data_IF_617581905262
#
_entry.id   IF_617581905262
#
_cell.length_a   1.000
_cell.length_b   1.000
_cell.length_c   1.000
_cell.angle_alpha   90.00
_cell.angle_beta   90.00
_cell.angle_gamma   90.00
#
_symmetry.space_group_name_H-M   'P 1'
#
loop_
_entity.id
_entity.type
_entity.pdbx_description
1 polymer ?
#
# COMPACT_ATOMS: atom_id res chain seq x y z
N UNK A 1 78.87 -15.53 -27.21
CA UNK A 1 78.72 -15.21 -28.55
C UNK A 1 77.10 -16.42 -28.62
N UNK A 2 76.14 -16.07 -29.09
CA UNK A 2 74.55 -16.38 -29.88
C UNK A 2 73.90 -17.52 -29.17
N UNK A 3 74.09 -17.97 -28.42
CA UNK A 3 73.19 -19.24 -27.95
C UNK A 3 72.16 -18.74 -26.14
N UNK A 4 72.87 -17.31 -26.07
CA UNK A 4 72.53 -17.00 -24.47
C UNK A 4 71.52 -16.00 -24.13
N UNK A 5 71.36 -15.90 -25.29
CA UNK A 5 70.25 -14.20 -25.38
C UNK A 5 68.52 -14.47 -25.49
N UNK A 6 68.84 -15.77 -26.29
CA UNK A 6 67.31 -16.45 -26.78
C UNK A 6 66.53 -17.13 -25.77
N UNK A 7 66.96 -17.70 -24.33
CA UNK A 7 66.59 -18.25 -23.55
C UNK A 7 65.84 -17.40 -21.96
N UNK A 8 66.50 -16.61 -22.32
CA UNK A 8 65.97 -15.39 -21.01
C UNK A 8 64.68 -14.58 -21.16
N UNK A 9 64.29 -14.48 -22.66
CA UNK A 9 62.99 -13.67 -23.29
C UNK A 9 61.56 -14.74 -23.13
N UNK A 10 61.80 -15.93 -23.05
CA UNK A 10 61.09 -17.11 -22.73
C UNK A 10 60.62 -17.31 -21.39
N UNK A 11 61.48 -17.82 -20.52
CA UNK A 11 61.23 -17.47 -18.80
C UNK A 11 60.33 -16.15 -18.10
N UNK A 12 60.48 -15.05 -18.82
CA UNK A 12 59.60 -14.10 -18.48
C UNK A 12 58.23 -13.87 -18.85
N UNK A 13 57.71 -14.60 -20.39
CA UNK A 13 56.66 -14.30 -20.50
C UNK A 13 55.66 -16.20 -19.57
N UNK A 14 56.83 -16.68 -18.98
CA UNK A 14 55.55 -18.03 -18.94
C UNK A 14 55.67 -17.69 -17.17
N UNK A 15 56.06 -17.14 -16.58
CA UNK A 15 56.10 -16.39 -15.05
C UNK A 15 54.59 -15.87 -15.08
N UNK A 16 54.81 -14.59 -15.84
CA UNK A 16 53.51 -14.30 -16.06
C UNK A 16 51.72 -14.73 -16.07
N UNK A 17 51.31 -16.04 -16.75
CA UNK A 17 50.73 -16.74 -17.04
C UNK A 17 50.11 -17.32 -16.33
N UNK A 18 51.19 -17.92 -14.63
CA UNK A 18 50.49 -18.67 -13.66
C UNK A 18 50.76 -17.96 -12.71
N UNK A 19 50.39 -16.11 -12.43
CA UNK A 19 49.55 -15.32 -11.64
C UNK A 19 48.30 -15.14 -11.47
N UNK A 20 47.48 -15.62 -13.32
CA UNK A 20 46.07 -15.19 -13.11
C UNK A 20 45.35 -16.18 -13.02
N UNK A 21 45.37 -17.15 -12.19
CA UNK A 21 44.34 -18.59 -11.74
C UNK A 21 44.26 -18.65 -10.04
N UNK A 22 44.55 -17.74 -9.52
CA UNK A 22 44.03 -17.07 -7.93
C UNK A 22 43.15 -16.05 -8.30
N UNK A 23 41.98 -15.59 -8.57
CA UNK A 23 41.26 -14.22 -8.27
C UNK A 23 40.17 -15.41 -7.47
N UNK A 24 39.88 -15.38 -6.18
CA UNK A 24 38.25 -15.60 -5.85
C UNK A 24 37.17 -15.71 -6.89
N UNK A 25 36.76 -16.62 -7.12
CA UNK A 25 35.22 -16.77 -8.16
C UNK A 25 34.51 -15.61 -7.20
N UNK A 26 34.37 -14.60 -8.00
CA UNK A 26 32.50 -13.48 -7.64
C UNK A 26 31.74 -14.59 -7.33
N UNK A 27 31.04 -14.90 -6.10
CA UNK A 27 29.69 -15.28 -5.89
C UNK A 27 28.71 -14.84 -6.73
N UNK A 28 28.61 -14.94 -7.90
CA UNK A 28 27.28 -14.76 -8.92
C UNK A 28 26.10 -15.39 -8.14
N UNK A 29 24.79 -14.92 -7.32
CA UNK A 29 23.82 -15.05 -6.24
C UNK A 29 22.93 -15.03 -7.88
N UNK A 30 22.71 -16.05 -8.73
CA UNK A 30 21.28 -15.89 -9.50
C UNK A 30 20.09 -16.08 -8.44
N UNK A 31 18.97 -14.92 -8.69
CA UNK A 31 17.68 -15.17 -8.11
C UNK A 31 16.79 -15.08 -9.70
N UNK A 32 16.24 -16.47 -8.62
CA UNK A 32 15.19 -16.72 -10.27
C UNK A 32 13.71 -15.63 -9.98
N UNK A 33 13.53 -14.39 -10.36
CA UNK A 33 12.53 -13.61 -10.67
C UNK A 33 11.55 -14.42 -11.04
N UNK A 34 10.05 -14.22 -10.35
CA UNK A 34 8.95 -14.83 -11.25
C UNK A 34 8.10 -13.92 -12.04
N UNK A 35 8.24 -12.45 -11.24
CA UNK A 35 7.44 -11.47 -12.56
C UNK A 35 8.38 -11.38 -13.97
N UNK A 36 9.42 -12.55 -14.09
CA UNK A 36 9.61 -11.94 -15.70
C UNK A 36 9.53 -13.56 -16.10
N UNK A 37 8.62 -14.44 -16.02
CA UNK A 37 8.65 -15.50 -16.66
C UNK A 37 9.55 -16.44 -16.78
N UNK A 38 9.87 -16.61 -15.51
CA UNK A 38 11.41 -17.59 -15.12
C UNK A 38 12.74 -17.44 -15.79
N UNK A 39 12.63 -16.47 -16.18
CA UNK A 39 14.34 -16.13 -17.47
C UNK A 39 15.59 -15.67 -15.54
N UNK A 40 16.42 -16.33 -15.68
CA UNK A 40 17.78 -16.05 -14.44
C UNK A 40 18.06 -14.51 -15.27
N UNK A 41 17.82 -13.68 -13.73
CA UNK A 41 18.81 -12.59 -13.92
C UNK A 41 19.94 -12.30 -13.29
N UNK A 42 21.61 -12.14 -13.67
CA UNK A 42 22.78 -11.92 -12.49
C UNK A 42 22.60 -10.47 -12.21
N UNK A 43 22.42 -10.43 -10.82
CA UNK A 43 22.62 -9.13 -10.39
C UNK A 43 23.89 -8.72 -9.62
N UNK A 44 24.27 -7.95 -10.58
CA UNK A 44 26.02 -7.49 -9.80
C UNK A 44 25.85 -7.09 -8.40
N UNK A 45 26.99 -7.04 -7.70
CA UNK A 45 27.29 -7.12 -6.25
C UNK A 45 28.43 -5.84 -6.59
N UNK A 46 27.66 -4.78 -5.94
CA UNK A 46 28.72 -3.30 -5.83
C UNK A 46 29.85 -3.53 -4.45
N UNK A 47 31.00 -3.41 -4.72
CA UNK A 47 32.07 -3.12 -3.95
C UNK A 47 33.46 -2.13 -4.56
N UNK A 48 33.29 -1.18 -3.93
CA UNK A 48 34.10 0.38 -4.08
C UNK A 48 35.76 -0.43 -3.98
N UNK A 49 36.11 0.29 -5.06
CA UNK A 49 36.04 2.19 -4.93
C UNK A 49 37.49 2.95 -6.32
N UNK A 50 37.42 4.07 -6.59
CA UNK A 50 38.50 5.01 -7.12
C UNK A 50 38.01 5.20 -8.50
N UNK A 51 37.10 6.54 -8.62
CA UNK A 51 37.47 7.83 -10.08
C UNK A 51 37.33 7.31 -11.00
N UNK A 52 37.01 8.42 -11.58
CA UNK A 52 36.81 9.81 -11.98
C UNK A 52 35.66 10.50 -12.74
N UNK A 53 34.54 11.62 -12.64
CA UNK A 53 33.73 11.92 -12.69
C UNK A 53 33.32 12.15 -14.51
N UNK A 54 32.43 10.82 -15.13
CA UNK A 54 31.41 11.14 -16.17
C UNK A 54 30.25 11.28 -15.76
N UNK A 55 29.44 12.56 -16.02
CA UNK A 55 27.83 12.53 -16.10
C UNK A 55 26.90 12.01 -17.28
N UNK A 56 26.59 10.89 -16.62
CA UNK A 56 25.76 9.28 -17.06
C UNK A 56 24.53 9.96 -15.96
N UNK A 57 23.45 10.81 -15.93
CA UNK A 57 22.23 10.84 -15.42
C UNK A 57 21.91 9.55 -15.34
N UNK A 58 22.28 8.66 -14.18
CA UNK A 58 21.79 7.23 -13.52
C UNK A 58 20.58 7.75 -12.66
N UNK A 59 18.68 7.69 -13.10
CA UNK A 59 17.78 7.69 -12.55
C UNK A 59 18.60 7.64 -10.55
N UNK A 60 17.92 8.83 -10.33
CA UNK A 60 17.47 8.74 -8.55
C UNK A 60 16.55 8.43 -7.80
N UNK A 61 16.91 7.32 -7.02
CA UNK A 61 16.27 6.69 -6.21
C UNK A 61 14.87 7.57 -5.31
N UNK A 62 13.60 7.50 -5.72
CA UNK A 62 12.59 8.18 -4.84
C UNK A 62 12.63 8.27 -3.62
N UNK A 63 13.04 7.66 -3.03
CA UNK A 63 13.38 7.37 -1.18
C UNK A 63 14.65 8.53 -0.52
N UNK A 64 14.90 9.48 -1.23
CA UNK A 64 16.73 10.21 -0.48
C UNK A 64 15.93 11.48 -0.27
N UNK A 65 15.48 11.53 0.90
CA UNK A 65 15.20 12.96 1.51
C UNK A 65 16.49 13.83 1.54
N UNK A 66 17.11 14.13 0.75
CA UNK A 66 18.05 15.64 0.40
C UNK A 66 18.53 15.92 -0.55
N UNK A 67 18.79 17.45 -0.35
CA UNK A 67 19.47 17.68 -1.97
C UNK A 67 18.43 18.87 -3.18
N UNK A 68 17.92 19.75 -2.88
CA UNK A 68 17.38 21.13 -3.88
C UNK A 68 18.45 21.26 -5.04
N UNK A 69 18.51 20.66 -5.99
CA UNK A 69 18.91 21.45 -6.96
C UNK A 69 18.47 23.07 -8.06
N UNK A 70 19.43 23.38 -8.40
CA UNK A 70 19.01 24.79 -8.48
C UNK A 70 18.00 24.39 -10.37
N UNK A 71 16.79 25.76 -10.12
CA UNK A 71 16.45 25.91 -11.31
C UNK A 71 16.80 25.22 -12.87
N UNK A 72 15.68 25.00 -13.10
CA UNK A 72 14.79 24.77 -14.50
C UNK A 72 13.60 25.11 -14.89
N UNK A 73 13.56 26.05 -15.09
CA UNK A 73 11.89 27.31 -14.85
C UNK A 73 11.12 26.27 -15.90
N UNK A 74 9.70 26.46 -16.28
CA UNK A 74 8.54 25.74 -16.72
C UNK A 74 8.03 24.50 -16.13
N UNK A 75 7.35 24.34 -15.03
CA UNK A 75 6.05 23.79 -14.95
C UNK A 75 5.26 24.18 -13.68
N UNK A 76 4.08 24.36 -14.29
CA UNK A 76 2.83 25.47 -13.25
C UNK A 76 2.69 25.07 -11.50
N UNK A 77 2.77 26.47 -11.10
CA UNK A 77 2.76 26.27 -9.70
C UNK A 77 1.58 25.62 -9.47
N UNK A 78 1.93 24.36 -8.71
CA UNK A 78 1.03 23.80 -7.83
C UNK A 78 1.61 23.75 -6.37
N UNK A 79 0.77 24.17 -5.49
CA UNK A 79 1.17 25.11 -3.99
C UNK A 79 1.33 23.00 -3.93
N UNK A 80 2.58 23.09 -3.11
CA UNK A 80 2.62 22.12 -2.09
C UNK A 80 1.60 21.85 -1.56
N UNK A 81 0.67 20.75 -1.29
CA UNK A 81 0.25 20.18 -0.31
C UNK A 81 0.87 20.04 0.90
N UNK A 82 0.32 20.96 2.08
CA UNK A 82 0.48 20.49 3.13
C UNK A 82 0.25 18.94 3.51
N UNK A 83 0.98 18.30 3.79
CA UNK A 83 0.47 16.70 4.49
C UNK A 83 0.63 16.81 5.79
N UNK A 84 -1.21 17.20 6.36
CA UNK A 84 -0.99 17.28 7.45
C UNK A 84 -1.08 16.00 8.04
N UNK A 85 -0.59 16.00 9.41
CA UNK A 85 0.17 14.90 10.40
C UNK A 85 -1.09 14.96 11.13
N UNK A 86 -1.93 15.45 11.23
CA UNK A 86 -3.51 14.61 12.26
C UNK A 86 -4.09 13.42 11.78
N UNK A 87 -4.78 13.11 13.00
CA UNK A 87 -5.57 11.88 12.46
C UNK A 87 -6.68 12.63 11.77
N UNK A 88 -7.48 12.04 11.02
CA UNK A 88 -8.72 12.19 10.53
C UNK A 88 -9.74 12.24 11.33
N UNK A 89 -10.75 13.51 11.25
CA UNK A 89 -12.02 13.36 12.03
C UNK A 89 -12.66 12.22 12.53
N UNK A 90 -12.95 11.11 11.45
CA UNK A 90 -13.76 9.83 11.60
C UNK A 90 -12.74 8.98 11.94
N UNK A 91 -11.20 8.93 12.50
CA UNK A 91 -10.90 8.45 13.39
C UNK A 91 -11.20 8.34 14.74
N UNK A 92 -11.64 7.06 15.85
CA UNK A 92 -11.89 6.71 16.66
C UNK A 92 -10.99 7.23 17.73
N UNK A 93 -11.44 8.32 18.73
CA UNK A 93 -10.71 9.21 20.01
C UNK A 93 -10.47 7.82 20.53
N UNK A 94 -9.27 7.36 20.86
CA UNK A 94 -9.01 6.35 21.73
C UNK A 94 -9.31 6.60 23.35
N UNK A 95 -10.54 5.57 23.47
CA UNK A 95 -10.96 5.61 24.86
C UNK A 95 -10.11 4.45 25.64
N UNK A 96 -10.07 5.25 26.87
CA UNK A 96 -8.47 4.28 27.54
C UNK A 96 -9.80 2.74 27.72
N UNK A 97 -8.93 2.07 27.26
CA UNK A 97 -9.43 0.18 27.32
C UNK A 97 -9.93 -0.15 28.52
N UNK A 98 -11.37 -0.31 29.11
CA UNK A 98 -11.21 -0.87 30.04
C UNK A 98 -10.95 -2.13 29.97
N UNK A 99 -9.96 -2.40 30.78
CA UNK A 99 -9.21 -3.60 31.28
C UNK A 99 -9.96 -4.17 31.89
N UNK A 100 -10.92 -4.91 31.47
CA UNK A 100 -11.90 -6.01 32.44
C UNK A 100 -11.01 -7.40 32.44
N UNK A 101 -10.27 -7.98 31.93
CA UNK A 101 -9.63 -8.90 32.03
C UNK A 101 -9.01 -9.51 32.83
N UNK A 102 -9.22 -10.59 33.67
CA UNK A 102 -8.53 -11.43 34.62
C UNK A 102 -7.21 -11.57 34.71
N UNK A 103 -6.27 -11.68 35.40
CA UNK A 103 -4.58 -11.56 35.05
C UNK A 103 -4.78 -13.22 34.43
N UNK A 104 -5.43 -13.98 34.85
CA UNK A 104 -5.15 -15.69 34.61
C UNK A 104 -6.00 -15.68 33.54
N UNK A 105 -6.65 -15.45 32.70
CA UNK A 105 -7.26 -15.10 31.26
C UNK A 105 -6.26 -14.61 30.46
N UNK A 106 -5.65 -13.28 30.48
CA UNK A 106 -4.41 -12.64 29.64
C UNK A 106 -3.30 -13.54 29.35
N UNK A 107 -2.85 -14.22 29.94
CA UNK A 107 -1.08 -15.13 29.36
C UNK A 107 -2.33 -16.55 28.60
N UNK A 108 -3.55 -16.93 28.58
CA UNK A 108 -3.64 -17.49 27.61
C UNK A 108 -4.52 -17.27 26.51
N UNK A 109 -4.74 -15.78 26.43
CA UNK A 109 -5.15 -15.67 25.10
C UNK A 109 -4.05 -14.64 24.74
N UNK A 110 -2.98 -14.46 25.29
CA UNK A 110 -1.76 -14.26 24.69
C UNK A 110 -0.87 -15.09 23.91
N UNK A 111 -1.29 -16.09 24.46
CA UNK A 111 -0.26 -17.39 23.59
C UNK A 111 -1.32 -17.38 22.74
N UNK A 112 -2.55 -17.96 22.70
CA UNK A 112 -3.39 -17.93 21.30
C UNK A 112 -3.42 -16.90 20.60
N UNK A 113 -3.42 -15.64 20.64
CA UNK A 113 -2.66 -14.24 19.63
C UNK A 113 -1.52 -14.85 18.89
N UNK A 114 -0.47 -15.45 19.97
CA UNK A 114 0.59 -15.80 19.27
C UNK A 114 0.92 -16.67 18.64
N UNK A 115 0.05 -17.80 19.15
CA UNK A 115 0.35 -18.77 17.67
C UNK A 115 -1.09 -18.72 16.96
N UNK A 116 -1.85 -18.00 16.94
CA UNK A 116 -2.54 -17.32 15.65
C UNK A 116 -1.32 -16.64 14.42
N UNK A 117 -0.87 -15.30 15.06
CA UNK A 117 -0.16 -14.74 14.30
C UNK A 117 0.67 -15.47 13.70
N UNK A 118 1.68 -16.66 14.14
CA UNK A 118 2.78 -17.30 14.18
C UNK A 118 2.26 -17.92 12.89
N UNK A 119 0.69 -19.09 12.38
CA UNK A 119 0.21 -19.64 11.74
C UNK A 119 -0.23 -18.81 10.49
N UNK A 120 -0.81 -17.28 10.44
CA UNK A 120 -1.13 -16.42 9.52
C UNK A 120 0.18 -16.01 8.87
N UNK A 121 1.54 -15.61 9.50
CA UNK A 121 2.77 -15.79 9.13
C UNK A 121 3.29 -16.60 8.29
N UNK A 122 3.43 -17.85 8.68
CA UNK A 122 3.85 -18.86 8.28
C UNK A 122 2.92 -19.34 6.75
N UNK A 123 1.53 -19.02 7.19
CA UNK A 123 0.89 -19.16 5.77
C UNK A 123 1.31 -18.30 4.53
N UNK A 124 1.66 -16.89 4.82
CA UNK A 124 2.04 -15.98 4.15
C UNK A 124 3.17 -16.17 3.53
N UNK A 125 4.31 -16.88 4.60
CA UNK A 125 5.79 -17.13 3.69
C UNK A 125 5.04 -18.44 3.11
N UNK A 126 4.63 -19.41 3.10
CA UNK A 126 3.79 -20.59 1.63
C UNK A 126 3.29 -19.86 0.56
N UNK A 127 3.22 -18.93 0.55
CA UNK A 127 2.62 -17.67 -0.52
C UNK A 127 1.44 -17.66 -0.70
N UNK A 128 0.34 -18.32 0.65
CA UNK A 128 -1.07 -17.96 0.68
C UNK A 128 -1.27 -16.23 1.36
N UNK A 129 -2.73 -15.90 0.75
CA UNK A 129 -3.02 -15.19 1.37
C UNK A 129 -3.63 -14.69 2.77
N UNK A 130 -3.94 -13.41 3.21
CA UNK A 130 -4.48 -13.33 4.66
C UNK A 130 -5.77 -13.41 4.56
N UNK A 131 -6.03 -14.57 5.49
CA UNK A 131 -7.64 -14.68 5.19
C UNK A 131 -8.27 -14.38 6.17
N UNK A 132 -9.78 -13.70 5.81
CA UNK A 132 -10.76 -12.66 6.22
C UNK A 132 -10.79 -13.23 7.77
N UNK A 133 -11.39 -15.00 7.81
CA UNK A 133 -11.49 -15.01 9.40
C UNK A 133 -10.18 -14.80 10.18
N UNK A 134 -8.87 -15.41 9.82
CA UNK A 134 -7.86 -15.04 10.63
C UNK A 134 -7.79 -13.49 10.90
N UNK A 135 -7.85 -12.62 10.22
CA UNK A 135 -8.11 -11.22 10.64
C UNK A 135 -9.04 -11.11 11.68
N UNK A 136 -10.56 -11.61 11.51
CA UNK A 136 -11.11 -11.15 12.39
C UNK A 136 -11.08 -12.15 13.94
N UNK A 137 -10.95 -13.13 13.60
CA UNK A 137 -10.26 -14.48 14.97
C UNK A 137 -9.13 -13.41 15.95
N UNK A 138 -7.97 -12.74 14.88
CA UNK A 138 -7.24 -12.22 15.61
C UNK A 138 -7.66 -10.99 16.34
N UNK A 139 -8.74 -9.29 15.88
CA UNK A 139 -9.09 -9.36 16.22
C UNK A 139 -10.37 -9.21 17.23
N UNK A 140 -10.69 -10.37 17.31
CA UNK A 140 -12.13 -11.01 18.57
C UNK A 140 -10.91 -11.34 19.34
N UNK A 141 -9.98 -11.78 19.70
CA UNK A 141 -8.84 -12.53 20.28
C UNK A 141 -8.21 -11.06 21.41
N UNK A 142 -7.96 -10.07 20.59
CA UNK A 142 -7.08 -9.09 21.25
C UNK A 142 -8.56 -7.88 22.17
N UNK A 143 -9.85 -7.28 20.94
CA UNK A 143 -10.06 -7.09 22.26
C UNK A 143 -10.94 -7.57 23.35
N UNK A 144 -11.37 -9.11 23.14
CA UNK A 144 -11.42 -9.47 24.59
C UNK A 144 -10.63 -9.60 25.96
N UNK A 145 -9.40 -9.66 25.40
CA UNK A 145 -8.28 -9.65 26.16
C UNK A 145 -7.39 -8.51 26.68
N UNK A 146 -7.59 -7.23 25.74
CA UNK A 146 -6.70 -6.33 25.67
C UNK A 146 -5.06 -6.62 25.13
N UNK A 147 -4.61 -7.91 24.60
CA UNK A 147 -3.36 -8.16 23.82
C UNK A 147 -2.77 -7.53 22.53
N UNK A 148 -2.03 -7.34 22.98
CA UNK A 148 -0.77 -7.10 21.47
C UNK A 148 -0.06 -8.36 21.18
N UNK A 149 -0.16 -7.93 19.91
CA UNK A 149 0.88 -9.46 19.21
C UNK A 149 2.47 -8.30 18.67
N UNK A 150 2.99 -9.26 18.73
CA UNK A 150 4.46 -8.61 17.78
C UNK A 150 4.34 -9.20 16.27
N UNK A 151 4.64 -8.48 15.81
CA UNK A 151 5.01 -8.97 14.17
C UNK A 151 6.33 -8.28 13.86
N UNK A 152 7.61 -9.20 13.33
CA UNK A 152 8.81 -8.93 13.43
C UNK A 152 9.46 -8.04 12.09
N UNK A 153 8.28 -8.24 11.28
CA UNK A 153 8.32 -7.41 10.11
C UNK A 153 7.56 -6.66 9.65
N UNK A 154 8.02 -5.14 9.35
CA UNK A 154 7.20 -3.78 9.20
C UNK A 154 6.40 -4.12 7.73
N UNK A 155 6.70 -4.73 6.99
CA UNK A 155 5.86 -5.19 5.73
C UNK A 155 5.12 -6.37 5.72
N UNK A 156 5.12 -6.98 6.56
CA UNK A 156 4.70 -8.36 6.94
C UNK A 156 3.15 -7.48 7.79
N UNK A 157 3.24 -6.84 8.91
CA UNK A 157 2.60 -6.31 9.57
C UNK A 157 1.29 -4.82 8.56
N UNK A 158 2.25 -4.77 7.91
CA UNK A 158 1.65 -3.48 6.85
C UNK A 158 0.61 -4.12 5.61
N UNK A 159 1.17 -5.38 5.34
CA UNK A 159 0.38 -5.68 4.30
C UNK A 159 -0.78 -6.90 4.83
N UNK A 160 -0.65 -7.08 6.43
CA UNK A 160 -1.64 -7.70 7.25
C UNK A 160 -2.98 -6.90 7.24
N UNK A 161 -2.28 -4.89 7.56
CA UNK A 161 -3.10 -4.02 7.73
C UNK A 161 -3.63 -3.96 6.09
N UNK A 162 -3.07 -3.63 5.63
CA UNK A 162 -3.60 -3.45 4.37
C UNK A 162 -4.85 -4.40 4.03
N UNK A 163 -4.70 -5.83 4.29
CA UNK A 163 -5.36 -6.82 3.97
C UNK A 163 -7.04 -6.73 4.94
N UNK A 164 -6.47 -6.06 5.90
CA UNK A 164 -7.48 -5.89 7.13
C UNK A 164 -8.34 -4.69 6.14
N UNK A 165 -7.76 -3.37 5.85
CA UNK A 165 -8.65 -2.56 4.91
C UNK A 165 -9.58 -2.89 3.86
N UNK A 166 -8.90 -3.86 3.25
CA UNK A 166 -9.87 -4.63 2.24
C UNK A 166 -10.63 -5.16 2.71
N UNK A 167 -10.80 -6.06 3.14
CA UNK A 167 -11.63 -6.39 3.95
C UNK A 167 -12.77 -5.50 4.79
N UNK A 168 -12.55 -4.83 5.51
CA UNK A 168 -13.70 -3.89 5.71
C UNK A 168 -13.97 -2.95 4.73
N UNK A 169 -13.83 -2.53 3.91
CA UNK A 169 -13.96 -1.67 2.32
C UNK A 169 -14.55 -3.09 1.44
N UNK A 170 -14.50 -4.28 1.48
CA UNK A 170 -15.49 -5.07 1.53
C UNK A 170 -16.80 -5.42 1.87
N UNK A 171 -16.66 -5.23 3.12
CA UNK A 171 -18.02 -5.62 4.10
C UNK A 171 -18.92 -4.04 3.97
N UNK A 172 -17.81 -2.41 4.36
CA UNK A 172 -19.10 -1.73 3.72
C UNK A 172 -19.68 -1.77 2.18
N UNK A 173 -19.03 -2.23 1.26
CA UNK A 173 -19.57 -2.54 -0.42
C UNK A 173 -21.16 -2.55 0.26
N UNK A 174 -20.95 -4.01 0.88
CA UNK A 174 -22.36 -5.05 1.02
C UNK A 174 -23.12 -4.19 1.45
N UNK A 175 -23.11 -3.27 2.58
CA UNK A 175 -24.57 -3.01 3.38
C UNK A 175 -25.36 -2.12 2.55
N UNK A 176 -26.42 -1.98 3.21
CA UNK A 176 -27.38 -0.97 2.62
C UNK A 176 -26.74 0.26 2.84
N UNK A 177 -27.76 0.82 1.32
CA UNK A 177 -26.99 1.96 1.15
C UNK A 177 -27.26 3.40 2.48
N UNK A 178 -28.64 3.01 3.26
CA UNK A 178 -28.68 3.43 4.24
C UNK A 178 -28.36 3.29 5.54
N UNK A 179 -27.25 2.65 5.47
CA UNK A 179 -26.38 1.97 6.86
C UNK A 179 -25.43 3.01 7.21
N UNK A 180 -25.10 3.76 8.44
CA UNK A 180 -23.86 4.47 8.91
C UNK A 180 -23.54 3.77 10.01
N UNK A 181 -23.93 2.44 10.49
CA UNK A 181 -22.79 1.94 11.44
C UNK A 181 -22.99 0.41 10.52
N UNK A 182 -21.81 0.07 10.10
CA UNK A 182 -21.29 -1.18 9.53
C UNK A 182 -20.94 -1.83 10.72
N UNK A 183 -20.80 -3.44 11.09
CA UNK A 183 -20.03 -3.95 11.78
C UNK A 183 -19.86 -4.64 11.25
N UNK A 184 -18.17 -5.44 12.03
CA UNK A 184 -17.82 -6.23 12.00
C UNK A 184 -17.64 -7.40 12.99
N UNK A 185 -18.02 -8.27 12.91
CA UNK A 185 -17.91 -9.13 14.41
C UNK A 185 -18.54 -8.30 15.38
N UNK A 186 -19.50 -7.68 15.29
CA UNK A 186 -20.36 -6.82 16.55
C UNK A 186 -19.45 -5.08 16.97
N UNK A 187 -18.32 -4.91 16.37
CA UNK A 187 -17.65 -3.44 16.25
C UNK A 187 -17.58 -3.02 14.92
N UNK A 188 -17.91 -1.55 15.33
CA UNK A 188 -17.76 -0.77 14.08
C UNK A 188 -16.82 -0.44 13.35
N UNK A 189 -17.01 -0.38 11.94
CA UNK A 189 -15.49 -0.57 10.74
C UNK A 189 -14.51 0.24 11.15
N UNK A 190 -14.78 1.49 11.84
CA UNK A 190 -13.47 2.14 11.94
C UNK A 190 -12.91 2.23 13.35
N UNK A 191 -13.41 1.67 14.66
CA UNK A 191 -12.99 0.87 15.52
C UNK A 191 -12.38 -0.14 15.43
N UNK A 192 -13.05 -0.95 14.48
CA UNK A 192 -12.37 -2.35 14.13
C UNK A 192 -10.44 -2.18 13.25
N UNK A 193 -11.07 -1.11 12.60
CA UNK A 193 -9.90 -1.20 11.96
C UNK A 193 -8.23 -0.04 12.95
N UNK A 194 -8.95 0.46 13.92
CA UNK A 194 -8.46 1.33 14.71
C UNK A 194 -7.82 0.90 15.99
N UNK A 195 -8.28 0.07 16.46
CA UNK A 195 -8.04 -1.59 17.80
C UNK A 195 -7.33 -2.42 16.71
N UNK A 196 -6.94 -2.72 15.78
CA UNK A 196 -6.23 -3.74 15.22
C UNK A 196 -4.86 -3.01 14.61
N UNK A 197 -5.10 -2.15 14.37
CA UNK A 197 -3.68 -1.22 14.18
C UNK A 197 -2.98 -1.03 15.85
N UNK A 198 -3.84 -1.10 16.26
CA UNK A 198 -3.16 -0.83 18.05
C UNK A 198 -2.64 -2.23 18.28
N UNK A 199 -3.66 -3.29 18.15
CA UNK A 199 -2.99 -4.44 18.90
C UNK A 199 -1.44 -5.19 18.37
N UNK A 200 -1.62 -4.79 16.22
CA UNK A 200 -0.44 -5.23 16.08
C UNK A 200 1.24 -4.15 16.00
N UNK A 201 0.66 -3.32 17.03
CA UNK A 201 1.60 -2.23 16.83
C UNK A 201 1.79 -1.43 15.77
N UNK A 202 0.42 -0.69 15.06
CA UNK A 202 0.93 0.02 14.09
C UNK A 202 0.07 0.84 14.28
N UNK A 203 1.56 2.69 14.04
CA UNK A 203 1.07 3.88 14.62
C UNK A 203 -0.25 4.13 13.34
N UNK A 204 -1.01 5.03 14.72
CA UNK A 204 -2.26 5.71 14.00
C UNK A 204 -2.18 6.55 13.05
N UNK A 205 -1.40 7.26 12.87
CA UNK A 205 -1.43 8.25 11.73
C UNK A 205 -0.45 7.21 10.10
N UNK A 206 -0.13 6.58 10.58
CA UNK A 206 0.38 5.50 9.43
C UNK A 206 -0.77 4.77 9.03
N UNK A 207 -1.84 3.63 10.04
CA UNK A 207 -2.99 3.15 10.03
C UNK A 207 -4.37 3.83 9.44
N UNK A 208 -4.11 5.28 9.46
CA UNK A 208 -5.63 6.43 9.01
C UNK A 208 -5.38 6.84 7.71
N UNK A 209 -3.67 6.41 6.83
CA UNK A 209 -3.01 6.99 5.77
C UNK A 209 -3.80 5.75 4.94
N UNK A 210 -3.16 4.83 5.64
CA UNK A 210 -3.44 3.18 4.27
C UNK A 210 -5.17 3.01 4.49
N UNK A 211 -5.59 3.55 5.39
CA UNK A 211 -7.26 3.68 5.10
C UNK A 211 -7.52 4.47 4.00
N UNK A 212 -6.96 5.50 4.21
CA UNK A 212 -7.54 6.86 3.34
C UNK A 212 -6.75 6.15 1.84
N UNK A 213 -5.66 5.62 1.65
CA UNK A 213 -5.20 5.20 0.09
C UNK A 213 -6.07 4.50 -0.14
N UNK A 214 -6.74 2.99 0.63
CA UNK A 214 -7.74 2.56 0.20
C UNK A 214 -8.88 2.76 -0.20
N UNK A 215 -9.48 3.60 0.46
CA UNK A 215 -10.44 4.50 -0.11
C UNK A 215 -10.52 5.03 -1.03
N UNK A 216 -9.59 5.48 -1.36
CA UNK A 216 -8.63 6.33 -2.68
C UNK A 216 -8.92 4.99 -3.97
N UNK A 217 -8.39 3.95 -3.79
CA UNK A 217 -8.20 2.82 -4.32
C UNK A 217 -9.55 2.55 -4.67
N UNK A 218 -10.37 2.30 -3.88
CA UNK A 218 -11.76 2.04 -4.13
C UNK A 218 -12.75 2.76 -4.80
N UNK A 219 -12.79 3.80 -4.60
CA UNK A 219 -13.36 5.00 -5.24
C UNK A 219 -12.84 5.09 -6.51
N UNK A 220 -11.72 4.87 -7.23
CA UNK A 220 -11.50 5.09 -8.56
C UNK A 220 -11.39 3.64 -9.17
N UNK A 221 -11.37 2.39 -8.43
CA UNK A 221 -11.85 1.10 -8.88
C UNK A 221 -13.79 1.48 -9.32
N UNK A 222 -14.78 1.86 -8.11
CA UNK A 222 -15.83 2.06 -8.63
C UNK A 222 -15.94 2.89 -9.42
N UNK A 223 -15.54 3.94 -9.65
CA UNK A 223 -15.89 4.52 -10.99
C UNK A 223 -15.42 4.19 -12.23
N UNK A 224 -14.17 3.36 -12.36
CA UNK A 224 -13.95 2.70 -13.70
C UNK A 224 -14.83 1.62 -14.36
N UNK A 225 -15.09 0.56 -12.86
CA UNK A 225 -16.26 -0.01 -13.12
C UNK A 225 -17.43 -0.06 -13.38
N UNK A 226 -17.97 1.20 -12.86
CA UNK A 226 -19.48 1.94 -13.27
C UNK A 226 -19.23 2.37 -14.95
N UNK A 227 -18.49 2.92 -15.12
CA UNK A 227 -17.92 3.57 -16.63
C UNK A 227 -17.72 2.07 -17.43
N UNK A 228 -17.15 0.93 -17.55
CA UNK A 228 -17.15 -0.53 -17.70
C UNK A 228 -18.59 -0.88 -17.92
N UNK A 229 -19.64 -0.82 -16.82
CA UNK A 229 -21.00 -0.59 -17.01
C UNK A 229 -21.90 -0.31 -17.61
N UNK A 230 -21.38 1.11 -17.76
CA UNK A 230 -22.56 1.92 -18.62
C UNK A 230 -22.03 1.78 -20.21
N UNK A 231 -20.73 1.65 -20.58
CA UNK A 231 -20.57 0.80 -22.34
C UNK A 231 -21.17 -0.16 -22.42
N UNK A 232 -21.46 -0.98 -21.69
CA UNK A 232 -22.46 -2.47 -21.19
C UNK A 232 -23.78 -2.23 -21.60
N UNK A 233 -24.14 -1.10 -21.64
CA UNK A 233 -25.37 -0.93 -21.35
C UNK A 233 -25.87 -1.13 -19.90
N UNK A 234 -25.41 -1.50 -19.17
CA UNK A 234 -25.72 -2.35 -17.53
C UNK A 234 -26.09 -0.93 -16.62
N UNK A 235 -26.80 -0.33 -17.50
CA UNK A 235 -27.33 0.71 -15.87
C UNK A 235 -27.60 0.96 -14.56
N UNK A 236 -28.12 -0.38 -13.83
CA UNK A 236 -28.88 -1.20 -12.92
C UNK A 236 -27.12 -1.24 -12.52
N UNK A 237 -26.29 -2.25 -12.52
CA UNK A 237 -24.94 -2.70 -12.02
C UNK A 237 -24.23 -0.96 -12.23
N UNK A 238 -23.86 0.13 -13.11
CA UNK A 238 -23.60 1.03 -12.52
C UNK A 238 -24.01 1.85 -11.79
N UNK A 239 -25.04 1.75 -11.12
CA UNK A 239 -25.56 2.60 -10.24
C UNK A 239 -25.48 1.93 -8.92
N UNK A 240 -25.54 0.60 -9.18
CA UNK A 240 -24.47 -0.37 -7.85
C UNK A 240 -24.05 0.33 -7.25
N UNK A 241 -22.83 -0.12 -8.66
CA UNK A 241 -21.19 0.11 -8.29
C UNK A 241 -20.96 1.82 -7.96
N UNK A 242 -21.22 2.79 -7.97
CA UNK A 242 -21.38 4.47 -7.74
C UNK A 242 -21.95 4.27 -6.37
N UNK A 243 -23.28 3.75 -5.86
CA UNK A 243 -23.45 3.67 -4.28
C UNK A 243 -22.63 3.03 -3.54
N UNK A 244 -21.61 2.44 -4.26
CA UNK A 244 -20.27 1.72 -2.86
C UNK A 244 -19.36 2.97 -2.70
N UNK A 245 -19.14 3.78 -3.24
CA UNK A 245 -18.68 5.09 -3.12
C UNK A 245 -19.16 5.84 -2.06
N UNK A 246 -20.62 6.11 -1.93
CA UNK A 246 -21.34 6.29 -1.05
C UNK A 246 -21.11 6.01 0.00
N UNK A 247 -21.35 4.78 0.12
CA UNK A 247 -21.25 3.96 1.68
C UNK A 247 -19.52 4.08 2.18
N UNK A 248 -18.51 3.73 1.39
CA UNK A 248 -17.64 4.12 1.68
C UNK A 248 -17.43 5.38 2.00
N UNK A 249 -17.60 6.49 1.32
CA UNK A 249 -17.65 7.90 1.75
C UNK A 249 -18.30 8.27 3.16
N UNK A 250 -19.44 7.72 3.23
CA UNK A 250 -19.81 7.69 4.44
C UNK A 250 -19.33 7.30 5.57
N UNK A 251 -18.56 6.90 5.79
CA UNK A 251 -17.89 5.44 6.48
C UNK A 251 -16.46 6.20 7.04
N UNK A 252 -16.03 6.70 6.00
CA UNK A 252 -14.53 6.63 5.94
C UNK A 252 -14.86 8.22 5.07
N UNK A 253 -14.92 8.91 5.21
CA UNK A 253 -14.97 10.57 4.48
C UNK A 253 -13.72 11.28 4.12
N UNK A 254 -13.27 11.14 3.11
CA UNK A 254 -12.27 11.86 2.51
C UNK A 254 -12.22 13.54 2.92
N UNK A 255 -10.91 13.88 3.22
CA UNK A 255 -10.34 15.11 3.36
C UNK A 255 -11.13 15.89 2.58
N UNK A 256 -11.24 16.87 2.51
CA UNK A 256 -11.44 18.26 1.31
C UNK A 256 -10.41 18.51 0.55
N UNK A 257 -10.39 18.54 -0.61
CA UNK A 257 -9.00 18.72 -1.31
C UNK A 257 -7.88 17.84 -0.78
N UNK A 258 -8.32 16.31 -0.79
CA UNK A 258 -7.11 15.38 0.04
C UNK A 258 -6.22 15.37 -1.29
N UNK A 259 -5.04 15.13 -1.11
CA UNK A 259 -3.93 14.36 -2.15
C UNK A 259 -4.48 13.01 -2.00
N UNK A 260 -5.12 12.03 -1.26
CA UNK A 260 -5.76 10.69 -1.74
C UNK A 260 -7.10 11.44 -3.11
N UNK A 261 -7.75 12.05 -2.77
CA UNK A 261 -9.11 12.42 -4.29
C UNK A 261 -7.92 12.85 -5.35
N UNK A 262 -6.97 13.82 -5.12
CA UNK A 262 -6.62 14.50 -6.38
C UNK A 262 -6.00 13.20 -7.33
N UNK A 263 -5.02 12.13 -6.75
CA UNK A 263 -4.91 11.31 -6.79
C UNK A 263 -5.86 10.17 -7.59
N UNK A 264 -6.77 10.05 -7.05
CA UNK A 264 -7.73 9.70 -8.10
C UNK A 264 -8.42 10.35 -9.35
N UNK A 265 -8.34 11.53 -9.09
CA UNK A 265 -8.76 12.57 -10.10
C UNK A 265 -8.04 12.45 -11.55
N UNK A 266 -6.67 12.53 -11.14
CA UNK A 266 -5.52 12.57 -12.07
C UNK A 266 -5.37 11.21 -12.55
N UNK A 267 -5.71 10.03 -11.88
CA UNK A 267 -5.85 8.58 -12.45
C UNK A 267 -7.06 8.60 -13.34
N UNK A 268 -7.89 9.56 -12.94
CA UNK A 268 -8.98 9.08 -14.13
C UNK A 268 -8.96 9.89 -14.88
N UNK A 269 -8.34 11.10 -15.55
CA UNK A 269 -8.51 12.20 -16.44
C UNK A 269 -7.50 10.99 -17.37
N UNK A 270 -6.70 10.35 -17.06
CA UNK A 270 -5.89 9.55 -18.51
C UNK A 270 -6.74 8.45 -18.60
N UNK A 271 -7.91 8.40 -17.99
CA UNK A 271 -8.56 7.29 -18.43
C UNK A 271 -10.14 7.65 -19.45
N UNK A 272 -10.64 8.34 -18.82
CA UNK A 272 -12.11 9.25 -19.10
C UNK A 272 -12.25 10.53 -19.60
N UNK A 273 -12.26 10.85 -20.47
CA UNK A 273 -13.04 11.79 -20.94
C UNK A 273 -13.67 12.78 -20.01
N UNK A 274 -13.74 14.30 -20.57
CA UNK A 274 -14.63 15.37 -19.05
C UNK A 274 -16.04 14.90 -19.19
N UNK A 275 -16.78 14.64 -20.52
CA UNK A 275 -18.27 14.52 -20.50
C UNK A 275 -18.35 13.19 -20.19
N UNK A 276 -17.24 12.39 -20.09
CA UNK A 276 -17.91 11.05 -19.11
C UNK A 276 -17.32 11.06 -17.45
N UNK A 277 -16.54 11.81 -17.16
CA UNK A 277 -16.76 11.81 -15.98
C UNK A 277 -18.40 12.83 -15.68
N UNK A 278 -18.36 14.13 -16.23
CA UNK A 278 -19.92 14.51 -16.02
C UNK A 278 -21.01 13.23 -15.87
N UNK A 279 -21.15 12.29 -16.73
CA UNK A 279 -21.62 11.52 -17.07
C UNK A 279 -22.43 10.58 -15.57
N UNK A 280 -21.18 10.18 -15.30
CA UNK A 280 -20.71 9.26 -13.58
C UNK A 280 -21.29 10.01 -12.63
N UNK A 281 -20.51 11.40 -12.66
CA UNK A 281 -21.62 12.54 -11.75
C UNK A 281 -22.85 12.62 -11.36
N UNK A 282 -23.58 12.65 -12.99
CA UNK A 282 -24.80 13.38 -13.06
C UNK A 282 -25.70 11.69 -12.72
N UNK A 283 -24.98 10.42 -12.92
CA UNK A 283 -25.46 9.12 -11.95
C UNK A 283 -25.69 9.07 -10.57
N UNK A 284 -24.11 9.51 -9.96
CA UNK A 284 -24.27 9.96 -8.56
C UNK A 284 -25.54 10.74 -7.68
N UNK A 285 -25.56 11.94 -8.73
CA UNK A 285 -26.86 12.97 -8.06
C UNK A 285 -27.66 12.83 -8.35
N UNK A 286 -28.11 11.93 -9.59
CA UNK A 286 -29.69 11.74 -9.75
C UNK A 286 -29.83 9.98 -8.87
N UNK A 287 -28.80 9.26 -9.00
CA UNK A 287 -29.43 7.87 -8.15
C UNK A 287 -28.78 7.48 -6.45
N UNK A 288 -27.89 8.41 -6.70
CA UNK A 288 -27.76 8.14 -5.38
C UNK A 288 -27.78 8.48 -3.93
N UNK A 289 -28.79 8.31 -2.99
CA UNK A 289 -29.28 9.09 -2.21
C UNK A 289 -27.82 9.29 -1.00
N UNK A 290 -26.90 10.20 -1.41
CA UNK A 290 -25.72 10.61 -0.67
C UNK A 290 -25.96 12.49 -0.15
N UNK A 291 -25.37 12.48 0.79
CA UNK A 291 -25.09 14.08 1.58
C UNK A 291 -24.23 14.68 0.56
N UNK A 292 -24.32 15.96 0.53
CA UNK A 292 -24.01 16.79 -0.16
C UNK A 292 -21.95 16.67 -0.23
N UNK A 293 -21.71 16.59 1.00
CA UNK A 293 -20.21 16.21 1.75
C UNK A 293 -19.91 15.01 0.83
N UNK A 294 -20.08 13.74 0.36
CA UNK A 294 -20.01 12.67 -0.01
C UNK A 294 -20.14 13.13 -1.94
N UNK A 295 -21.34 13.69 -1.99
CA UNK A 295 -21.33 14.24 -3.47
C UNK A 295 -20.07 15.56 -3.50
N UNK A 296 -19.75 16.03 -3.28
CA UNK A 296 -18.35 16.80 -2.94
C UNK A 296 -17.21 16.39 -3.58
N UNK A 297 -16.61 15.46 -2.66
CA UNK A 297 -15.71 14.64 -2.26
C UNK A 297 -15.51 13.48 -3.78
N UNK A 298 -17.15 12.97 -3.95
CA UNK A 298 -16.72 12.36 -5.53
C UNK A 298 -16.42 13.15 -6.54
N UNK A 299 -16.76 14.37 -6.60
CA UNK A 299 -17.49 15.31 -7.27
C UNK A 299 -15.15 15.72 -7.82
N UNK A 300 -14.44 15.98 -6.65
CA UNK A 300 -13.16 16.08 -6.73
C UNK A 300 -12.30 14.65 -7.01
N UNK A 301 -13.16 13.54 -6.36
CA UNK A 301 -12.74 12.64 -7.05
C UNK A 301 -12.36 12.30 -8.65
N UNK A 302 -13.70 12.70 -9.01
CA UNK A 302 -13.97 13.13 -10.96
C UNK A 302 -12.94 14.32 -11.18
N UNK A 303 -12.19 14.85 -10.18
CA UNK A 303 -11.64 15.93 -11.02
C UNK A 303 -12.55 17.39 -11.76
N UNK A 304 -13.43 17.03 -11.09
CA UNK A 304 -14.34 18.39 -11.47
C UNK A 304 -15.30 19.53 -10.87
N UNK A 305 -14.45 19.45 -9.71
CA UNK A 305 -14.08 20.46 -8.57
C UNK A 305 -12.56 21.23 -7.93
N UNK A 306 -12.26 21.89 -7.98
CA UNK A 306 -10.72 22.22 -7.70
C UNK A 306 -11.10 22.86 -6.48
#
# INVERSE_FOLDING_TARGET
GFLVASAFRVCFRLGLAFKARFSPKQKVIVRRDRSLGGKEVIVGTTRDHHHPRTNSSALDNPLSLSATPPNLANKTHYPRLHVRHELPKWWPQQLPQRNTASVFDSEYYQTKANRLIKAIIDNRLGGKDFSEEDIIQLRQICRASGVRVSIDTTNTRDSLYRAAVELVLNVCCRASINSTNVQIDGEDAREFLAGLAENIGLDNIRASRMVSAGVAARTRFCFLQAWAFEMQSKHTEAVSELSKICLIHGIFPPGKSSPEMEMVARGLEKILKVEQRELLMATVVGYCNCSEEIRTSAAEALGLVC
#
